data_IF_851100374127
#
_entry.id   IF_851100374127
#
_cell.length_a   1.000
_cell.length_b   1.000
_cell.length_c   1.000
_cell.angle_alpha   90.00
_cell.angle_beta   90.00
_cell.angle_gamma   90.00
#
_symmetry.space_group_name_H-M   'P 1'
#
loop_
_entity.id
_entity.type
_entity.pdbx_description
1 polymer ?
#
# COMPACT_ATOMS: atom_id res chain seq x y z
N UNK A 1 -17.55 -21.42 16.16
CA UNK A 1 -17.65 -20.07 15.74
C UNK A 1 -15.72 -20.12 15.15
N UNK A 2 -15.02 -20.81 14.51
CA UNK A 2 -13.50 -20.59 14.86
C UNK A 2 -13.24 -19.45 13.97
N UNK A 3 -13.08 -17.89 15.25
CA UNK A 3 -12.76 -16.71 14.65
C UNK A 3 -11.39 -16.90 13.95
N UNK A 4 -11.70 -16.67 12.07
CA UNK A 4 -10.87 -16.92 11.29
C UNK A 4 -9.11 -16.24 11.70
N UNK A 5 -8.40 -16.73 12.31
CA UNK A 5 -6.97 -16.12 12.23
C UNK A 5 -6.17 -16.07 11.22
N UNK A 6 -6.79 -16.33 10.27
CA UNK A 6 -6.35 -15.72 8.67
C UNK A 6 -6.83 -14.06 8.14
N UNK A 7 -7.69 -13.80 8.23
CA UNK A 7 -8.75 -12.43 8.67
C UNK A 7 -7.67 -11.57 9.51
N UNK A 8 -7.64 -11.76 10.57
CA UNK A 8 -6.80 -11.16 11.60
C UNK A 8 -5.26 -10.72 11.28
N UNK A 9 -4.51 -11.56 9.99
CA UNK A 9 -3.17 -11.41 9.81
C UNK A 9 -3.22 -10.46 8.17
N UNK A 10 -3.92 -10.82 7.55
CA UNK A 10 -4.50 -9.95 6.16
C UNK A 10 -4.43 -8.84 6.93
N UNK A 11 -6.18 -8.54 7.71
CA UNK A 11 -6.22 -6.98 8.07
C UNK A 11 -4.37 -6.25 8.61
N UNK A 12 -4.59 -6.92 9.81
CA UNK A 12 -3.08 -6.57 9.95
C UNK A 12 -2.16 -6.12 8.84
N UNK A 13 -1.80 -6.45 7.84
CA UNK A 13 -0.71 -6.54 6.49
C UNK A 13 -1.80 -5.38 5.71
N UNK A 14 -2.69 -5.06 5.58
CA UNK A 14 -3.96 -3.84 5.13
C UNK A 14 -3.62 -2.54 6.19
N UNK A 15 -3.45 -2.87 7.34
CA UNK A 15 -3.52 -1.67 8.04
C UNK A 15 -1.72 -1.25 7.96
N UNK A 16 -1.08 -2.28 7.99
CA UNK A 16 0.59 -1.87 8.20
C UNK A 16 0.41 -0.46 6.86
N UNK A 17 0.18 -1.11 5.40
CA UNK A 17 0.24 -0.64 4.19
C UNK A 17 -0.50 0.78 4.65
N UNK A 18 -1.44 0.63 4.88
CA UNK A 18 -1.94 2.05 5.20
C UNK A 18 -1.54 3.02 5.79
N UNK A 19 -1.28 2.81 7.16
CA UNK A 19 -0.07 3.83 8.01
C UNK A 19 1.25 3.90 7.42
N UNK A 20 1.64 3.69 6.73
CA UNK A 20 2.94 3.48 6.12
C UNK A 20 2.79 4.15 5.11
N UNK A 21 2.17 4.25 4.39
CA UNK A 21 1.64 4.82 2.93
C UNK A 21 1.72 6.26 3.24
N UNK A 22 1.09 6.99 4.73
CA UNK A 22 0.96 8.35 5.22
C UNK A 22 2.79 8.87 5.60
N UNK A 23 3.69 8.31 5.66
CA UNK A 23 4.53 7.96 6.27
C UNK A 23 6.17 7.93 5.02
N UNK A 24 5.77 7.88 3.85
CA UNK A 24 6.92 6.92 2.46
C UNK A 24 8.30 7.62 3.65
N UNK A 25 8.25 9.12 3.21
CA UNK A 25 9.78 9.30 4.00
C UNK A 25 10.50 9.06 4.68
N UNK A 26 10.11 9.17 5.70
CA UNK A 26 10.43 8.89 6.85
C UNK A 26 10.25 7.39 7.93
N UNK A 27 9.18 6.47 7.44
CA UNK A 27 8.92 5.40 7.57
C UNK A 27 8.56 5.83 8.93
N UNK A 28 8.56 4.18 9.52
CA UNK A 28 7.56 4.36 11.05
C UNK A 28 8.73 3.09 11.89
N UNK A 29 9.04 3.81 13.09
CA UNK A 29 9.36 2.74 13.76
C UNK A 29 8.49 1.31 14.58
N UNK A 30 9.54 -0.25 14.85
CA UNK A 30 8.50 -1.11 15.05
C UNK A 30 7.40 -0.41 16.32
N UNK A 31 8.41 0.53 17.46
CA UNK A 31 7.16 1.35 18.53
C UNK A 31 5.82 2.16 18.07
N UNK A 32 6.17 2.91 16.71
CA UNK A 32 5.32 3.66 16.34
C UNK A 32 4.32 2.65 16.20
N UNK A 33 4.89 1.49 15.37
CA UNK A 33 3.56 0.69 14.74
C UNK A 33 2.51 0.51 15.46
N UNK A 34 3.59 -0.53 16.53
CA UNK A 34 2.66 -1.16 17.79
C UNK A 34 2.03 -0.52 18.28
N UNK A 35 1.82 1.23 18.61
CA UNK A 35 1.28 1.63 19.18
C UNK A 35 -0.21 2.39 17.59
N UNK A 36 0.23 2.29 16.59
CA UNK A 36 -0.73 3.00 15.61
C UNK A 36 -1.57 1.87 15.06
N UNK A 37 -0.71 0.25 15.14
CA UNK A 37 -2.00 -0.78 15.00
C UNK A 37 -2.48 -1.28 15.92
N UNK A 38 -2.35 -0.84 17.42
CA UNK A 38 -3.08 -1.48 18.67
C UNK A 38 -2.57 -2.98 18.67
N UNK A 39 -1.72 -3.45 18.58
CA UNK A 39 -0.89 -4.76 18.29
C UNK A 39 0.32 -5.39 18.90
N UNK A 40 0.65 -6.47 19.04
CA UNK A 40 1.87 -6.50 19.93
C UNK A 40 3.09 -6.48 19.45
N UNK A 41 4.29 -6.44 20.11
CA UNK A 41 5.59 -5.72 18.97
C UNK A 41 5.91 -6.98 18.12
N UNK A 42 5.32 -8.60 18.21
CA UNK A 42 5.51 -9.32 17.58
C UNK A 42 4.29 -9.65 16.34
N UNK A 43 3.28 -9.20 16.61
CA UNK A 43 2.40 -9.09 15.54
C UNK A 43 3.55 -8.34 14.28
N UNK A 44 3.61 -6.64 14.76
CA UNK A 44 4.38 -6.23 13.59
C UNK A 44 5.44 -6.52 12.86
N UNK A 45 6.22 -7.34 13.88
CA UNK A 45 7.82 -7.86 13.36
C UNK A 45 7.26 -8.74 11.59
N UNK A 46 6.18 -9.77 12.23
CA UNK A 46 5.57 -10.79 11.48
C UNK A 46 4.90 -10.46 10.97
N UNK A 47 4.32 -9.27 10.50
CA UNK A 47 3.21 -8.65 9.14
C UNK A 47 4.61 -7.88 8.28
N UNK A 48 5.26 -6.73 8.66
CA UNK A 48 6.36 -6.80 8.07
C UNK A 48 7.38 -7.40 7.42
N UNK A 49 7.71 -8.89 8.02
CA UNK A 49 8.47 -9.86 7.32
C UNK A 49 7.78 -10.59 6.06
N UNK A 50 6.36 -10.68 6.33
CA UNK A 50 5.97 -10.92 4.82
C UNK A 50 5.33 -9.90 4.43
N UNK A 51 5.70 -8.49 4.44
CA UNK A 51 5.15 -7.72 3.45
C UNK A 51 6.83 -6.75 2.62
N UNK A 52 7.74 -7.55 3.19
CA UNK A 52 9.08 -7.48 3.10
C UNK A 52 9.85 -8.46 1.88
N UNK A 53 9.23 -10.02 2.42
CA UNK A 53 9.24 -10.63 1.67
C UNK A 53 8.40 -10.42 -0.31
N UNK A 54 7.33 -9.76 -0.20
CA UNK A 54 6.18 -9.45 -1.12
C UNK A 54 6.92 -8.36 -1.79
N UNK A 55 8.02 -7.43 -1.00
CA UNK A 55 8.85 -6.34 -1.91
C UNK A 55 8.07 -5.11 -1.60
N UNK A 56 6.96 -4.94 -0.84
CA UNK A 56 5.77 -3.65 -0.43
C UNK A 56 6.61 -2.76 0.86
N UNK A 57 6.92 -3.15 1.56
CA UNK A 57 7.85 -2.71 2.90
C UNK A 57 9.21 -3.00 2.82
N UNK A 58 9.99 -1.99 3.31
CA UNK A 58 11.80 -2.57 3.47
C UNK A 58 11.96 -1.96 5.21
N UNK A 59 12.47 -2.23 5.67
CA UNK A 59 13.60 -1.90 6.72
C UNK A 59 14.52 -1.19 6.66
N UNK A 60 14.67 0.14 7.08
CA UNK A 60 16.09 0.84 6.83
C UNK A 60 17.30 0.15 7.72
N UNK A 61 18.26 0.39 7.24
CA UNK A 61 19.28 -0.36 8.16
C UNK A 61 19.79 0.45 9.46
N UNK A 62 20.05 1.58 9.01
CA UNK A 62 20.53 2.61 9.22
C UNK A 62 19.51 3.39 10.89
N UNK A 63 18.55 3.54 10.15
CA UNK A 63 17.37 4.59 11.05
C UNK A 63 16.06 3.20 11.70
N UNK A 64 16.59 1.89 11.26
CA UNK A 64 15.51 0.43 11.88
C UNK A 64 13.95 0.86 12.03
N UNK A 65 13.94 1.73 10.25
CA UNK A 65 12.34 2.01 10.60
C UNK A 65 11.64 1.42 9.37
N UNK A 66 10.77 0.91 9.30
CA UNK A 66 9.90 0.49 8.24
C UNK A 66 9.16 1.40 7.45
N UNK A 67 9.11 1.40 5.87
CA UNK A 67 8.23 1.98 4.90
C UNK A 67 8.45 1.44 3.92
N UNK A 68 7.11 1.75 3.02
CA UNK A 68 6.66 1.61 1.80
C UNK A 68 7.48 1.55 0.74
N UNK A 69 8.02 0.36 -0.35
CA UNK A 69 8.86 0.63 -1.20
C UNK A 69 8.06 1.25 -2.77
N UNK A 70 8.79 0.88 -3.33
CA UNK A 70 8.17 2.09 -4.63
C UNK A 70 7.21 0.86 -5.44
N UNK A 71 7.55 -0.50 -5.35
CA UNK A 71 6.89 -1.52 -5.88
C UNK A 71 5.08 -1.57 -5.03
N UNK A 72 5.07 -0.81 -4.23
CA UNK A 72 3.67 -0.72 -3.73
C UNK A 72 3.23 0.44 -4.36
N UNK A 73 3.60 1.50 -4.09
CA UNK A 73 3.25 2.88 -5.27
C UNK A 73 2.81 2.95 -6.21
N UNK A 74 3.68 1.80 -7.34
CA UNK A 74 3.53 1.32 -8.80
C UNK A 74 2.15 0.74 -8.82
N UNK A 75 1.63 0.00 -7.59
CA UNK A 75 0.30 -0.61 -7.80
C UNK A 75 -0.72 0.46 -8.03
N UNK A 76 -0.86 1.63 -7.07
CA UNK A 76 -1.70 2.56 -6.86
C UNK A 76 -1.87 3.63 -8.38
N UNK A 77 -0.27 3.70 -9.00
CA UNK A 77 -0.45 4.70 -10.14
C UNK A 77 -0.51 3.71 -11.32
N UNK A 78 -0.47 2.33 -11.15
CA UNK A 78 -1.11 1.37 -12.15
C UNK A 78 -3.24 1.79 -12.27
N UNK A 79 -3.43 1.76 -11.21
CA UNK A 79 -4.95 2.75 -11.38
C UNK A 79 -4.91 4.07 -11.72
N UNK A 80 -4.58 4.85 -11.77
CA UNK A 80 -4.56 6.24 -12.12
C UNK A 80 -4.23 6.09 -13.56
N UNK A 81 -3.21 4.91 -13.89
CA UNK A 81 -2.84 5.32 -15.47
C UNK A 81 -4.29 4.84 -16.25
N UNK A 82 -5.10 3.68 -15.60
CA UNK A 82 -5.91 3.40 -15.94
C UNK A 82 -6.93 4.26 -16.31
N UNK A 83 -7.55 4.81 -15.58
CA UNK A 83 -8.69 6.02 -14.91
C UNK A 83 -7.61 6.90 -16.78
N UNK A 84 -6.75 7.47 -16.55
CA UNK A 84 -5.98 8.18 -17.64
C UNK A 84 -6.29 7.39 -19.38
N UNK A 85 -6.24 6.63 -19.33
CA UNK A 85 -6.68 6.14 -20.23
C UNK A 85 -8.03 5.78 -20.57
N UNK A 86 -8.81 5.60 -19.98
CA UNK A 86 -10.23 5.83 -20.15
C UNK A 86 -10.84 7.07 -20.55
N UNK A 87 -10.23 8.13 -19.67
CA UNK A 87 -10.54 9.53 -19.72
C UNK A 87 -10.00 9.95 -21.30
N UNK A 88 -8.88 9.20 -21.90
CA UNK A 88 -8.42 9.48 -23.70
C UNK A 88 -9.06 9.05 -24.21
N UNK A 89 -9.93 7.49 -24.02
CA UNK A 89 -10.69 7.13 -25.27
C UNK A 89 -12.20 7.92 -25.68
N UNK A 90 -12.42 8.28 -24.22
CA UNK A 90 -13.99 9.32 -23.88
C UNK A 90 -13.19 11.02 -24.94
N UNK A 91 -12.41 11.14 -24.45
CA UNK A 91 -12.05 12.45 -25.42
C UNK A 91 -11.96 12.63 -26.93
N UNK A 92 -11.24 11.24 -27.33
CA UNK A 92 -10.99 10.66 -29.10
C UNK A 92 -12.40 10.70 -29.40
N UNK A 93 -13.72 9.67 -28.54
CA UNK A 93 -14.86 9.32 -28.90
C UNK A 93 -16.01 10.89 -28.91
N UNK A 94 -15.97 12.15 -28.18
CA UNK A 94 -16.54 13.01 -28.44
C UNK A 94 -15.90 14.01 -29.51
N UNK A 95 -13.65 13.42 -30.29
CA UNK A 95 -13.63 14.44 -31.07
C UNK A 95 -14.19 13.80 -32.54
N UNK A 96 -14.41 12.67 -32.51
CA UNK A 96 -14.91 11.70 -33.90
C UNK A 96 -16.80 12.09 -34.01
N UNK A 97 -16.96 12.63 -33.27
CA UNK A 97 -18.74 12.51 -33.12
C UNK A 97 -19.02 14.39 -33.43
N UNK A 98 -17.89 15.44 -32.93
CA UNK A 98 -17.79 16.96 -33.23
C UNK A 98 -17.33 16.83 -34.98
N UNK A 99 -16.52 16.12 -35.61
CA UNK A 99 -15.94 16.32 -36.79
C UNK A 99 -17.17 15.27 -37.90
N UNK A 100 -17.79 14.64 -37.26
CA UNK A 100 -18.83 14.02 -38.17
C UNK A 100 -20.13 14.95 -38.91
N UNK A 101 -20.05 16.05 -38.31
CA UNK A 101 -21.04 16.95 -38.34
C UNK A 101 -20.66 17.99 -39.15
#
# INVERSE_FOLDING_TARGET
>A
MSEDKSSGQVDRALDMLEILAGRVVHGMSNKDLTAAMRCQPSAVTRTAAQLIAKGWVEKDTTTDRFRITPRFSRLSFRALADFDRAKSELDQLQRNYTLSN
#
